data_IF_770652135203
#
_entry.id   IF_770652135203
#
_cell.length_a   1.000
_cell.length_b   1.000
_cell.length_c   1.000
_cell.angle_alpha   90.00
_cell.angle_beta   90.00
_cell.angle_gamma   90.00
#
_symmetry.space_group_name_H-M   'P 1'
#
loop_
_entity.id
_entity.type
_entity.pdbx_description
1 polymer ?
#
# COMPACT_ATOMS: atom_id res chain seq x y z
N UNK A 1 -2.64 -9.14 -17.52
CA UNK A 1 -2.85 -7.68 -17.89
C UNK A 1 -2.76 -6.98 -16.84
N UNK A 2 -2.00 -5.79 -15.96
CA UNK A 2 -1.86 -5.14 -15.61
C UNK A 2 -2.41 -4.30 -15.92
N UNK A 3 -3.47 -3.74 -14.70
CA UNK A 3 -4.32 -2.07 -14.95
C UNK A 3 -3.65 -0.98 -15.18
N UNK A 4 -3.88 -0.33 -15.96
CA UNK A 4 -3.31 0.93 -16.18
C UNK A 4 -3.72 1.39 -14.89
N UNK A 5 -2.62 1.66 -14.40
CA UNK A 5 -2.22 3.20 -13.46
C UNK A 5 -2.81 4.71 -13.80
N UNK A 6 -3.80 4.63 -13.24
CA UNK A 6 -5.02 5.79 -13.70
C UNK A 6 -4.08 6.94 -12.03
N UNK A 7 -3.12 7.33 -12.54
CA UNK A 7 -2.71 7.92 -12.06
C UNK A 7 -3.71 9.33 -10.90
N UNK A 8 -4.51 9.24 -9.58
CA UNK A 8 -5.25 9.97 -8.90
C UNK A 8 -5.14 11.32 -9.20
N UNK A 9 -6.40 11.68 -9.77
CA UNK A 9 -6.20 13.32 -10.66
C UNK A 9 -5.94 14.11 -9.06
N UNK A 10 -4.65 14.46 -9.06
CA UNK A 10 -3.77 15.27 -8.58
C UNK A 10 -4.11 16.76 -8.54
N UNK A 11 -5.35 17.61 -7.30
CA UNK A 11 -5.22 19.05 -7.16
C UNK A 11 -3.91 19.49 -7.21
N UNK A 12 -4.05 21.17 -8.05
CA UNK A 12 -3.09 22.05 -7.38
C UNK A 12 -3.59 22.10 -6.33
N UNK A 13 -2.27 23.17 -5.59
CA UNK A 13 -2.50 23.62 -4.35
C UNK A 13 -3.77 25.01 -4.43
N UNK A 14 -3.26 25.35 -5.65
CA UNK A 14 -4.06 26.64 -5.81
C UNK A 14 -5.86 26.09 -5.40
N UNK A 15 -6.13 25.73 -6.68
CA UNK A 15 -7.16 24.54 -6.78
C UNK A 15 -7.67 24.16 -5.39
N UNK A 16 -7.12 23.38 -5.02
CA UNK A 16 -7.06 22.91 -3.38
C UNK A 16 -7.59 23.91 -2.45
N UNK A 17 -6.94 25.19 -1.94
CA UNK A 17 -7.76 26.01 -1.48
C UNK A 17 -8.81 27.24 -1.83
N UNK A 18 -9.37 27.10 -3.20
CA UNK A 18 -10.40 27.61 -3.87
C UNK A 18 -11.66 26.94 -3.43
N UNK A 19 -11.25 25.35 -3.66
CA UNK A 19 -12.09 24.16 -3.49
C UNK A 19 -12.17 23.31 -2.67
N UNK A 20 -11.49 23.54 -1.26
CA UNK A 20 -11.44 22.74 0.19
C UNK A 20 -12.99 21.84 0.26
N UNK A 21 -13.89 22.54 0.20
CA UNK A 21 -14.60 22.00 1.09
C UNK A 21 -15.38 21.49 -0.25
N UNK A 22 -15.11 21.29 -1.69
CA UNK A 22 -15.54 20.13 -2.66
C UNK A 22 -14.13 19.22 -2.23
N UNK A 23 -13.35 19.37 -1.91
CA UNK A 23 -12.65 18.34 -1.44
C UNK A 23 -12.33 17.60 -0.52
N UNK A 24 -12.67 17.86 0.86
CA UNK A 24 -13.42 17.15 1.75
C UNK A 24 -14.37 16.22 1.61
N UNK A 25 -15.62 16.88 0.54
CA UNK A 25 -16.65 16.00 0.30
C UNK A 25 -16.97 14.53 -0.37
N UNK A 26 -15.42 14.86 -1.50
CA UNK A 26 -14.95 13.92 -2.36
C UNK A 26 -13.90 13.00 -1.92
N UNK A 27 -13.53 13.62 -0.82
CA UNK A 27 -12.54 12.66 0.46
C UNK A 27 -13.25 11.69 1.39
N UNK A 28 -14.89 11.80 1.79
CA UNK A 28 -15.45 11.35 1.89
C UNK A 28 -16.90 10.26 1.67
N UNK A 29 -16.99 10.53 0.47
CA UNK A 29 -17.61 9.86 -1.01
C UNK A 29 -16.66 9.04 -1.93
N UNK A 30 -15.28 9.25 -2.24
CA UNK A 30 -14.89 8.66 -3.37
C UNK A 30 -13.28 8.36 -2.76
N UNK A 31 -13.43 8.53 -1.58
CA UNK A 31 -11.77 8.09 -0.87
C UNK A 31 -10.55 9.25 -0.83
N UNK A 32 -9.57 8.89 -0.95
CA UNK A 32 -8.58 10.30 -0.62
C UNK A 32 -7.97 10.64 -1.79
N UNK A 33 -7.66 12.09 -1.41
CA UNK A 33 -7.59 12.95 -2.45
C UNK A 33 -6.45 13.44 -2.40
N UNK A 34 -5.85 14.18 -3.63
CA UNK A 34 -3.99 14.06 -3.59
C UNK A 34 -3.95 15.84 -3.97
N UNK A 35 -3.08 16.29 -3.32
CA UNK A 35 -2.93 17.35 -3.22
C UNK A 35 -1.44 17.80 -3.71
N UNK A 36 -1.41 18.53 -4.85
CA UNK A 36 0.08 18.57 -5.78
C UNK A 36 1.12 17.56 -6.28
N UNK A 37 2.07 17.58 -7.38
CA UNK A 37 2.14 16.71 -7.86
C UNK A 37 3.95 16.57 -7.38
N UNK A 38 4.84 17.54 -7.10
CA UNK A 38 6.22 17.28 -6.75
C UNK A 38 6.29 17.01 -4.97
N UNK A 39 5.56 18.10 -4.15
CA UNK A 39 5.55 17.83 -2.88
C UNK A 39 3.70 17.56 -2.79
N UNK A 40 3.37 16.19 -2.97
CA UNK A 40 2.26 15.74 -2.67
C UNK A 40 1.39 15.58 -1.40
N UNK A 41 0.30 16.00 -0.57
CA UNK A 41 -0.14 15.77 0.50
C UNK A 41 -1.60 14.80 0.18
N UNK A 42 -2.19 14.57 1.16
CA UNK A 42 -3.26 13.26 0.58
C UNK A 42 -4.22 13.87 2.22
N UNK A 43 -5.56 14.45 1.34
CA UNK A 43 -6.49 14.98 2.19
C UNK A 43 -7.94 13.96 2.66
N UNK A 44 -7.95 13.17 3.54
CA UNK A 44 -8.72 11.98 4.33
C UNK A 44 -9.64 12.11 5.27
N UNK A 45 -10.85 11.72 5.49
CA UNK A 45 -11.41 12.12 6.81
C UNK A 45 -10.62 11.24 8.04
N UNK A 46 -10.60 12.09 9.02
CA UNK A 46 -9.89 11.75 10.37
C UNK A 46 -9.81 10.43 10.96
N UNK A 47 -10.75 9.62 10.90
CA UNK A 47 -11.69 8.52 11.29
C UNK A 47 -10.74 7.11 10.39
N UNK A 48 -10.69 7.32 9.06
CA UNK A 48 -9.79 6.43 8.43
C UNK A 48 -8.70 6.45 8.51
N UNK A 49 -8.32 7.91 8.83
CA UNK A 49 -6.87 7.82 8.89
C UNK A 49 -6.54 7.51 10.53
N UNK A 50 -7.24 7.51 11.61
CA UNK A 50 -6.79 7.00 13.11
C UNK A 50 -7.29 5.76 12.77
N UNK A 51 -7.48 4.79 11.94
CA UNK A 51 -8.25 3.37 11.62
C UNK A 51 -6.64 3.03 11.42
N UNK A 52 -5.75 3.21 10.37
CA UNK A 52 -4.86 2.99 9.66
C UNK A 52 -3.47 3.59 10.43
N UNK A 53 -3.16 4.78 10.74
CA UNK A 53 -2.42 5.73 11.17
C UNK A 53 -1.74 4.38 12.59
N UNK A 54 -2.78 3.75 13.42
CA UNK A 54 -2.09 3.20 14.26
C UNK A 54 -1.12 1.78 13.55
N UNK A 55 0.10 1.61 14.00
CA UNK A 55 1.03 0.16 13.76
C UNK A 55 0.39 -0.89 13.78
N UNK A 56 -0.49 -1.66 12.60
CA UNK A 56 -0.31 -3.01 12.85
C UNK A 56 0.67 -3.56 13.88
N UNK A 57 0.42 -4.35 14.75
CA UNK A 57 1.15 -5.44 15.65
C UNK A 57 2.14 -5.48 15.20
N UNK A 58 3.33 -5.52 15.71
CA UNK A 58 4.92 -5.69 14.70
C UNK A 58 4.73 -7.10 14.35
N UNK A 59 5.33 -7.39 13.09
CA UNK A 59 4.89 -8.40 12.60
C UNK A 59 5.06 -10.06 13.01
N UNK A 60 6.31 -9.91 13.84
CA UNK A 60 6.49 -10.99 14.54
C UNK A 60 5.58 -11.08 15.75
N UNK A 61 4.71 -10.36 16.57
CA UNK A 61 3.84 -10.38 17.21
C UNK A 61 2.69 -11.10 16.54
N UNK A 62 2.61 -10.51 15.52
CA UNK A 62 1.12 -10.85 14.70
C UNK A 62 1.32 -12.33 13.97
N UNK A 63 2.65 -12.68 13.72
CA UNK A 63 3.06 -14.05 13.27
C UNK A 63 2.54 -14.90 14.58
N UNK A 64 3.00 -14.65 15.44
CA UNK A 64 3.27 -15.61 16.81
C UNK A 64 1.25 -15.84 16.99
N UNK A 65 0.72 -14.80 17.22
CA UNK A 65 -0.86 -14.81 17.06
C UNK A 65 -1.91 -15.57 15.89
N UNK A 66 -0.89 -15.08 14.49
CA UNK A 66 -2.05 -15.87 13.28
C UNK A 66 -1.65 -16.86 12.59
N UNK A 67 -0.30 -16.74 13.22
CA UNK A 67 0.58 -17.93 12.38
C UNK A 67 -0.82 -19.68 13.04
N UNK A 68 -0.76 -20.86 12.08
CA UNK A 68 -1.61 -21.76 12.27
C UNK A 68 -0.07 -22.76 13.18
N UNK A 69 -0.91 -23.23 14.12
CA UNK A 69 -0.39 -23.63 15.06
C UNK A 69 0.32 -25.25 14.71
N UNK A 70 1.01 -26.15 14.63
CA UNK A 70 0.81 -27.69 14.70
C UNK A 70 0.74 -28.13 12.91
N UNK A 71 0.75 -26.88 12.15
CA UNK A 71 0.77 -27.55 10.22
C UNK A 71 2.34 -28.34 10.70
N UNK A 72 1.89 -29.15 10.30
CA UNK A 72 2.91 -30.35 9.50
C UNK A 72 3.68 -29.33 8.51
N UNK A 73 4.27 -28.65 8.13
CA UNK A 73 4.63 -28.09 6.42
C UNK A 73 6.32 -29.36 6.56
N UNK A 74 6.00 -29.77 5.58
CA UNK A 74 6.78 -31.18 4.18
C UNK A 74 7.60 -29.74 3.75
N UNK A 75 9.31 -30.38 4.75
CA UNK A 75 10.59 -29.41 4.22
C UNK A 75 10.58 -29.87 2.97
N UNK A 76 10.88 -29.09 2.21
CA UNK A 76 11.48 -29.23 0.65
C UNK A 76 12.68 -30.47 0.66
N UNK A 77 12.80 -31.27 -0.09
CA UNK A 77 13.29 -32.17 -0.27
C UNK A 77 14.72 -31.66 -0.53
N UNK A 78 15.93 -31.79 0.37
CA UNK A 78 17.13 -31.01 -0.20
C UNK A 78 17.97 -31.79 -1.52
N UNK A 79 17.58 -32.31 -2.27
CA UNK A 79 17.85 -33.57 -3.52
C UNK A 79 17.22 -32.29 -4.05
N UNK A 80 16.06 -31.40 -4.45
CA UNK A 80 15.31 -31.06 -5.48
C UNK A 80 16.56 -29.94 -6.01
N UNK A 81 16.31 -29.82 -7.20
CA UNK A 81 17.14 -28.75 -8.29
C UNK A 81 16.73 -27.71 -7.69
N UNK A 82 17.90 -26.60 -7.63
CA UNK A 82 17.69 -24.93 -7.07
C UNK A 82 16.49 -24.62 -8.29
N UNK A 83 16.04 -23.60 -7.20
CA UNK A 83 14.76 -23.05 -7.67
C UNK A 83 15.33 -21.58 -8.89
N UNK A 84 14.63 -21.67 -9.60
CA UNK A 84 15.26 -20.74 -10.86
C UNK A 84 15.12 -19.23 -10.09
N UNK A 85 16.02 -18.38 -10.09
CA UNK A 85 15.92 -17.05 -9.72
C UNK A 85 15.45 -16.02 -10.27
N UNK A 86 14.42 -15.56 -10.00
CA UNK A 86 13.42 -14.64 -10.84
C UNK A 86 14.03 -13.24 -11.61
N UNK A 87 15.38 -13.00 -10.57
CA UNK A 87 16.01 -12.05 -10.95
C UNK A 87 17.98 -12.07 -11.46
N UNK A 88 17.89 -13.60 -11.83
CA UNK A 88 19.26 -13.73 -11.85
C UNK A 88 20.17 -13.02 -13.41
N UNK A 89 18.77 -12.50 -14.43
CA UNK A 89 19.24 -12.31 -15.90
C UNK A 89 18.89 -10.84 -15.94
N UNK A 90 19.60 -9.76 -14.43
CA UNK A 90 19.36 -8.44 -14.43
C UNK A 90 20.69 -7.88 -14.49
N UNK A 91 21.25 -8.75 -14.33
CA UNK A 91 22.86 -7.61 -13.85
C UNK A 91 24.24 -8.12 -15.26
N UNK A 92 23.61 -8.17 -16.57
CA UNK A 92 24.53 -8.16 -17.46
C UNK A 92 24.72 -7.50 -18.40
N UNK A 93 24.81 -5.79 -17.74
CA UNK A 93 25.22 -4.64 -18.69
C UNK A 93 26.74 -4.14 -18.31
#
# INVERSE_FOLDING_TARGET
MVAHSDSPKSWTVSEAKAHLSRILRLSEAEGPQRIGIRKSFVVMPADVWDAHARPDKPLGQWLIDNVPRGIHLEAPDRNEPEREIPFANRGAT
#
